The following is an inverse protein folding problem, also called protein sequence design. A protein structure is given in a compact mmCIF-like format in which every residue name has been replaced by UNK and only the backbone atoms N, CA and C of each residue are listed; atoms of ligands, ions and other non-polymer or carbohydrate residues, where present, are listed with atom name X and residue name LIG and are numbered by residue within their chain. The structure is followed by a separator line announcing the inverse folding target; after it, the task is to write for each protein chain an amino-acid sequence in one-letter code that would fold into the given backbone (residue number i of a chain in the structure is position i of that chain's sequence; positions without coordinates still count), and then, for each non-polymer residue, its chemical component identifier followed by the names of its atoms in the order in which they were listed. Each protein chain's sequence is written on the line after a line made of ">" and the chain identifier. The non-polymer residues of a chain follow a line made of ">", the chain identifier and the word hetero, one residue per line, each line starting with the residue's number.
data_IF_203876303865
#
_entry.id   IF_203876303865
#
_cell.length_a   1.000
_cell.length_b   1.000
_cell.length_c   1.000
_cell.angle_alpha   90.00
_cell.angle_beta   90.00
_cell.angle_gamma   90.00
#
_symmetry.space_group_name_H-M   'P 1'
#
loop_
_entity.id
_entity.type
_entity.pdbx_description
1 polymer ?
#
# COMPACT_ATOMS: atom_id res chain seq x y z
N UNK A 1 -2.90 11.89 1.86
CA UNK A 1 -2.27 11.30 0.52
C UNK A 1 -2.86 12.38 -0.73
N UNK A 2 -3.35 13.16 -0.11
CA UNK A 2 -4.29 14.05 -1.37
C UNK A 2 -5.39 13.54 -1.96
N UNK A 3 -6.12 14.02 -3.22
CA UNK A 3 -7.24 13.34 -3.75
C UNK A 3 -7.02 12.10 -4.38
N UNK A 4 -7.79 11.40 -3.46
CA UNK A 4 -7.58 9.60 -4.00
C UNK A 4 -7.77 9.44 -5.41
N UNK A 5 -7.12 8.37 -5.89
CA UNK A 5 -7.36 8.00 -7.51
C UNK A 5 -8.30 7.17 -7.39
N UNK A 6 -8.61 7.22 -8.98
CA UNK A 6 -10.08 7.11 -9.27
C UNK A 6 -10.61 5.67 -9.33
N UNK A 7 -8.98 4.70 -9.95
CA UNK A 7 -9.22 3.30 -9.29
C UNK A 7 -9.84 2.98 -7.64
N UNK A 8 -9.14 3.70 -6.51
CA UNK A 8 -9.37 3.58 -5.15
C UNK A 8 -11.04 3.85 -4.71
N UNK A 9 -11.86 5.06 -5.90
CA UNK A 9 -13.53 5.08 -5.39
C UNK A 9 -13.85 4.14 -6.17
N UNK A 10 -13.63 3.12 -7.22
CA UNK A 10 -14.44 2.31 -8.27
C UNK A 10 -14.49 1.27 -6.93
N UNK A 11 -16.20 0.36 -8.05
CA UNK A 11 -16.35 -0.28 -7.27
C UNK A 11 -16.06 -1.51 -7.61
N UNK A 12 -15.00 -1.96 -8.84
CA UNK A 12 -13.93 -3.11 -8.92
C UNK A 12 -13.19 -3.12 -7.43
N UNK A 13 -12.22 -2.10 -7.14
CA UNK A 13 -11.71 -2.22 -5.85
C UNK A 13 -11.95 -2.49 -4.06
N UNK A 14 -13.16 -1.36 -4.05
CA UNK A 14 -13.95 -1.26 -2.58
C UNK A 14 -14.72 -2.98 -2.78
N UNK A 15 -15.05 -3.57 -3.88
CA UNK A 15 -15.85 -4.43 -3.48
C UNK A 15 -14.41 -6.07 -3.38
N UNK A 16 -13.78 -5.91 -3.79
CA UNK A 16 -12.60 -6.82 -3.79
C UNK A 16 -11.81 -7.15 -2.52
N UNK A 17 -11.14 -5.70 -2.79
CA UNK A 17 -10.44 -5.56 -1.30
C UNK A 17 -10.69 -6.23 -0.03
N UNK A 18 -11.60 -6.52 0.62
CA UNK A 18 -12.45 -7.08 1.25
C UNK A 18 -12.48 -7.98 1.41
N UNK A 19 -12.70 -8.71 0.51
CA UNK A 19 -13.16 -10.21 -0.30
C UNK A 19 -11.94 -11.18 -0.44
N UNK A 20 -11.26 -10.85 -1.28
CA UNK A 20 -9.68 -11.15 -2.01
C UNK A 20 -8.50 -10.20 -1.67
N UNK A 21 -8.45 -9.85 -1.00
CA UNK A 21 -7.35 -8.82 -0.92
C UNK A 21 -5.72 -9.09 -1.74
N UNK A 22 -5.35 -10.20 -1.16
CA UNK A 22 -4.30 -10.83 -2.25
C UNK A 22 -4.72 -11.12 -3.49
N UNK A 23 -5.46 -11.26 -4.33
CA UNK A 23 -5.73 -11.27 -5.67
C UNK A 23 -5.91 -9.35 -6.06
N UNK A 24 -6.24 -8.69 -5.37
CA UNK A 24 -5.99 -6.86 -5.91
C UNK A 24 -4.63 -6.58 -5.84
N UNK A 25 -4.21 -7.10 -4.31
CA UNK A 25 -2.71 -6.79 -4.81
C UNK A 25 -2.06 -7.54 -5.95
N UNK A 26 -2.19 -8.39 -6.19
CA UNK A 26 -1.45 -9.19 -7.24
C UNK A 26 -1.93 -8.26 -8.72
N UNK A 27 -2.84 -7.80 -8.77
CA UNK A 27 -2.97 -6.88 -9.56
C UNK A 27 -2.19 -5.45 -9.67
N UNK A 28 -1.73 -5.28 -8.94
CA UNK A 28 -0.69 -4.30 -8.28
C UNK A 28 0.68 -4.63 -8.69
N UNK A 29 1.03 -5.32 -9.05
CA UNK A 29 2.17 -6.64 -9.11
C UNK A 29 2.48 -6.83 -7.90
N UNK A 30 2.15 -6.93 -6.51
CA UNK A 30 2.02 -7.19 -4.79
C UNK A 30 1.66 -8.77 -4.86
N UNK A 31 3.23 -9.32 -4.58
CA UNK A 31 3.00 -10.69 -4.36
C UNK A 31 3.63 -10.82 -2.64
N UNK A 32 2.58 -10.96 -2.08
CA UNK A 32 2.87 -11.47 -0.55
C UNK A 32 2.64 -13.17 -0.09
N UNK A 33 3.94 -13.69 0.47
CA UNK A 33 3.88 -14.99 1.49
C UNK A 33 2.77 -15.16 1.91
N UNK A 34 2.37 -16.54 2.08
CA UNK A 34 1.23 -16.87 2.62
C UNK A 34 1.44 -17.18 3.98
N UNK A 35 2.36 -17.07 4.59
CA UNK A 35 2.21 -16.56 6.08
C UNK A 35 2.40 -14.97 6.30
N UNK A 36 2.24 -13.89 5.49
CA UNK A 36 2.16 -12.46 5.64
C UNK A 36 0.63 -12.36 5.43
N UNK A 37 0.21 -12.17 7.32
CA UNK A 37 -1.00 -11.89 7.34
C UNK A 37 -1.87 -10.58 6.73
N UNK A 38 -2.65 -10.18 5.68
CA UNK A 38 -3.06 -8.97 5.25
C UNK A 38 -4.36 -9.00 6.19
N UNK A 39 -4.12 -7.42 6.47
CA UNK A 39 -5.08 -6.66 7.78
C UNK A 39 -6.19 -5.52 6.43
N UNK A 40 -7.27 -5.48 5.95
CA UNK A 40 -7.83 -4.38 5.65
C UNK A 40 -8.58 -3.81 6.29
N UNK A 41 -8.36 -2.45 6.27
CA UNK A 41 -9.15 -1.30 7.10
C UNK A 41 -10.10 -0.62 6.20
N UNK A 42 -11.36 -1.57 6.55
CA UNK A 42 -12.69 -0.19 5.47
C UNK A 42 -12.74 1.05 6.70
N UNK A 43 -12.65 2.40 5.74
CA UNK A 43 -12.97 3.51 6.35
C UNK A 43 -14.05 4.14 6.51
N UNK A 44 -14.76 3.09 7.07
CA UNK A 44 -16.59 2.93 7.65
C UNK A 44 -17.10 4.10 8.50
N UNK A 45 -15.92 5.02 9.18
CA UNK A 45 -16.36 5.84 10.55
C UNK A 45 -15.54 7.04 9.64
N UNK A 46 -15.42 8.40 10.63
CA UNK A 46 -14.50 9.45 10.32
C UNK A 46 -12.52 8.96 10.66
N UNK A 47 -12.87 7.94 10.89
CA UNK A 47 -11.72 7.95 10.91
C UNK A 47 -10.67 7.90 9.55
N UNK A 48 -9.20 7.99 9.90
CA UNK A 48 -9.23 8.01 8.53
C UNK A 48 -7.32 7.43 8.81
N UNK A 49 -6.78 6.30 8.15
CA UNK A 49 -5.53 5.70 7.96
C UNK A 49 -4.62 6.17 6.75
N UNK A 50 -3.42 5.66 7.23
CA UNK A 50 -2.59 5.23 6.05
C UNK A 50 -1.44 4.08 6.44
N UNK A 51 -1.11 3.63 5.60
CA UNK A 51 0.27 2.60 5.98
C UNK A 51 1.30 3.23 5.99
N UNK A 52 2.14 3.05 6.94
CA UNK A 52 3.78 3.20 7.24
C UNK A 52 4.53 1.94 6.70
N UNK A 53 5.13 2.47 5.41
CA UNK A 53 5.57 1.09 4.69
C UNK A 53 6.90 0.73 5.43
N UNK A 54 7.23 -0.84 5.03
CA UNK A 54 8.58 -1.18 5.23
C UNK A 54 9.87 -0.71 4.69
N UNK A 55 10.67 0.03 5.55
CA UNK A 55 12.20 0.73 4.77
C UNK A 55 12.51 -0.65 3.88
N UNK A 56 12.73 -0.24 2.58
CA UNK A 56 13.51 -1.40 1.98
C UNK A 56 14.94 -1.55 2.44
N UNK A 57 15.33 -3.01 2.21
CA UNK A 57 16.66 -3.38 2.33
C UNK A 57 17.50 -2.73 1.40
N UNK A 58 18.86 -2.39 1.89
CA UNK A 58 20.23 -1.35 0.88
C UNK A 58 19.88 0.09 1.09
N UNK A 59 18.89 0.48 2.04
CA UNK A 59 18.42 2.34 2.50
C UNK A 59 19.40 2.51 3.80
N UNK A 60 20.39 1.71 4.37
CA UNK A 60 21.16 2.42 5.66
C UNK A 60 21.25 3.81 5.78
N UNK A 61 22.30 3.85 4.71
CA UNK A 61 23.18 5.28 4.51
C UNK A 61 22.77 6.36 4.03
N UNK A 62 21.28 5.83 3.03
CA UNK A 62 19.82 7.04 2.63
C UNK A 62 20.07 8.04 4.28
N UNK A 63 20.06 9.08 3.27
CA UNK A 63 19.52 10.28 4.28
C UNK A 63 17.81 10.41 3.92
N UNK A 64 17.17 11.04 4.87
CA UNK A 64 15.87 11.13 5.10
C UNK A 64 15.18 11.63 3.81
N UNK A 65 15.78 12.69 2.88
CA UNK A 65 14.97 12.80 1.51
C UNK A 65 15.38 12.24 0.32
N UNK A 66 15.94 11.30 0.57
CA UNK A 66 16.21 10.50 0.07
C UNK A 66 15.42 9.02 0.07
N UNK A 67 15.22 9.06 0.93
CA UNK A 67 13.93 7.81 1.54
C UNK A 67 12.77 8.32 1.34
N UNK A 68 12.66 9.40 1.47
CA UNK A 68 11.08 10.08 0.99
C UNK A 68 11.12 9.66 -0.80
N UNK A 69 11.75 10.06 -1.12
CA UNK A 69 12.14 9.94 -2.58
C UNK A 69 11.85 8.52 -3.10
N UNK A 70 11.70 7.38 -2.48
CA UNK A 70 11.08 6.25 -2.55
C UNK A 70 9.94 6.12 -2.45
N UNK A 71 9.04 6.34 -1.41
CA UNK A 71 7.75 6.82 -0.98
C UNK A 71 6.75 6.86 -2.30
N UNK A 72 5.95 5.78 -2.29
CA UNK A 72 4.86 6.40 -3.50
C UNK A 72 3.70 6.58 -3.14
N UNK A 73 3.08 6.69 -3.95
CA UNK A 73 1.04 7.21 -3.10
C UNK A 73 0.51 5.46 -2.40
N UNK A 74 1.20 4.26 -3.38
CA UNK A 74 0.66 3.13 -3.42
C UNK A 74 1.14 2.47 -2.01
N UNK A 75 2.21 2.58 -1.67
CA UNK A 75 3.23 2.31 -1.04
C UNK A 75 1.95 2.55 0.82
N UNK A 76 1.70 4.02 0.77
CA UNK A 76 1.43 5.06 1.83
C UNK A 76 -0.66 4.33 2.00
N UNK A 77 -1.19 3.91 0.92
CA UNK A 77 -2.41 3.00 0.71
C UNK A 77 -1.75 1.34 1.04
N UNK A 78 -1.23 1.04 0.99
CA UNK A 78 -1.04 -0.77 0.82
C UNK A 78 -1.32 -1.08 -0.11
N UNK A 79 -1.17 -0.58 -1.33
CA UNK A 79 -1.41 -1.33 -2.53
C UNK A 79 -0.15 -1.71 -3.51
N UNK A 80 1.23 -1.15 -2.74
CA UNK A 80 2.77 -0.70 -3.25
C UNK A 80 4.13 -1.60 -2.06
N UNK A 81 4.47 -1.53 -2.44
CA UNK A 81 6.07 -2.09 -1.76
C UNK A 81 6.99 -1.13 -2.00
N UNK A 82 7.64 -0.27 -1.40
CA UNK A 82 9.09 0.40 -1.51
C UNK A 82 10.10 -0.20 -2.27
N UNK A 83 10.30 0.02 -3.26
CA UNK A 83 11.24 -1.04 -3.89
C UNK A 83 12.94 -0.45 -3.30
N UNK A 84 13.36 -1.55 -3.28
CA UNK A 84 14.87 -1.36 -2.98
C UNK A 84 15.47 -0.18 -4.19
N UNK A 85 16.39 0.39 -4.22
CA UNK A 85 17.51 1.10 -4.77
C UNK A 85 17.94 0.20 -5.89
#
# INVERSE_FOLDING_TARGET
>A
LGLPPIWYKSFPYRARAVAEPRAVLREFGVELGDDVRVRVWDSSSEVRYFVLPARPRGTDDLSEDELVALIDRNAMIGTGLVAAP
#
